data_IF_000887290639
#
_entry.id   IF_000887290639
#
_cell.length_a   1.000
_cell.length_b   1.000
_cell.length_c   1.000
_cell.angle_alpha   90.00
_cell.angle_beta   90.00
_cell.angle_gamma   90.00
#
_symmetry.space_group_name_H-M   'P 1'
#
loop_
_entity.id
_entity.type
_entity.pdbx_description
1 polymer ?
#
# COMPACT_ATOMS: atom_id res chain seq x y z
N UNK A 1 -42.07 11.68 -37.25
CA UNK A 1 -41.42 11.67 -38.39
C UNK A 1 -40.85 12.52 -39.09
N UNK A 2 -39.88 12.42 -40.03
CA UNK A 2 -38.83 12.90 -40.56
C UNK A 2 -37.91 13.60 -39.64
N UNK A 3 -36.71 13.81 -40.25
CA UNK A 3 -36.21 13.39 -40.84
C UNK A 3 -34.29 13.52 -40.76
N UNK A 4 -33.71 12.12 -40.63
CA UNK A 4 -32.07 12.30 -40.81
C UNK A 4 -32.00 12.44 -42.03
N UNK A 5 -30.10 12.94 -41.89
CA UNK A 5 -29.51 12.66 -42.94
C UNK A 5 -27.87 13.64 -42.91
N UNK A 6 -26.80 13.05 -42.29
CA UNK A 6 -25.33 13.12 -43.23
C UNK A 6 -24.96 14.23 -44.01
N UNK A 7 -23.30 14.64 -43.55
CA UNK A 7 -22.07 15.39 -44.41
C UNK A 7 -21.48 15.45 -43.46
N UNK A 8 -20.12 14.87 -43.48
CA UNK A 8 -18.83 14.03 -44.57
C UNK A 8 -17.87 13.56 -43.97
N UNK A 9 -17.49 12.53 -44.62
CA UNK A 9 -16.64 11.85 -44.36
C UNK A 9 -14.97 11.99 -44.59
N UNK A 10 -13.87 11.96 -43.21
CA UNK A 10 -12.65 12.08 -43.96
C UNK A 10 -11.46 10.42 -43.60
N UNK A 11 -11.08 9.76 -44.39
CA UNK A 11 -10.26 8.70 -44.36
C UNK A 11 -9.11 8.70 -43.93
N UNK A 12 -8.18 8.63 -43.19
CA UNK A 12 -6.71 8.34 -43.23
C UNK A 12 -6.23 6.83 -42.43
N UNK A 13 -6.03 5.70 -43.45
CA UNK A 13 -4.94 5.49 -43.66
C UNK A 13 -4.39 4.46 -42.67
N UNK A 14 -4.68 3.16 -42.38
CA UNK A 14 -3.77 2.10 -41.40
C UNK A 14 -2.56 1.51 -41.98
N UNK A 15 -1.57 1.59 -40.95
CA UNK A 15 -0.06 1.69 -41.51
C UNK A 15 0.10 0.94 -40.11
N UNK A 16 0.16 -0.33 -40.89
CA UNK A 16 0.90 -1.41 -39.64
C UNK A 16 2.29 -1.25 -39.53
N UNK A 17 3.34 -0.82 -38.68
CA UNK A 17 4.78 -1.04 -38.68
C UNK A 17 4.47 -2.20 -37.53
N UNK A 18 5.02 -3.60 -37.72
CA UNK A 18 5.97 -4.45 -37.14
C UNK A 18 7.05 -3.91 -36.55
N UNK A 19 7.57 -3.70 -35.58
CA UNK A 19 8.80 -3.70 -35.08
C UNK A 19 9.64 -5.13 -34.49
N UNK A 20 10.33 -5.46 -34.91
CA UNK A 20 11.04 -6.46 -34.56
C UNK A 20 12.06 -6.48 -33.57
N UNK A 21 12.50 -7.78 -32.95
CA UNK A 21 13.07 -8.13 -31.88
C UNK A 21 14.43 -7.64 -31.91
N UNK A 22 14.87 -7.22 -30.96
CA UNK A 22 16.68 -7.01 -30.97
C UNK A 22 17.28 -8.26 -30.61
N UNK A 23 18.22 -8.99 -31.12
CA UNK A 23 18.85 -10.19 -30.99
C UNK A 23 20.13 -9.58 -30.89
N UNK A 24 20.34 -9.75 -29.44
CA UNK A 24 21.99 -9.56 -28.69
C UNK A 24 22.53 -11.06 -28.34
N UNK A 25 23.92 -11.39 -29.52
CA UNK A 25 24.20 -12.56 -29.64
C UNK A 25 25.60 -12.37 -27.90
N UNK A 26 25.24 -13.60 -27.56
CA UNK A 26 26.60 -13.65 -26.57
C UNK A 26 26.88 -15.13 -26.51
N UNK A 27 28.19 -15.49 -26.97
CA UNK A 27 29.02 -16.97 -27.59
C UNK A 27 28.93 -17.99 -26.17
N UNK A 28 28.80 -19.34 -27.13
CA UNK A 28 28.74 -20.35 -26.27
C UNK A 28 30.20 -20.42 -26.28
N UNK A 29 31.08 -20.89 -25.33
CA UNK A 29 31.92 -21.14 -25.08
C UNK A 29 31.92 -22.97 -24.06
N UNK A 30 31.88 -24.02 -24.71
CA UNK A 30 32.27 -24.92 -23.73
C UNK A 30 33.63 -25.49 -23.51
N UNK A 31 33.96 -26.06 -22.31
CA UNK A 31 35.04 -26.89 -22.20
C UNK A 31 34.79 -27.73 -20.72
N UNK A 32 35.21 -28.86 -20.83
CA UNK A 32 34.40 -30.14 -20.63
C UNK A 32 34.57 -30.65 -19.17
N UNK A 33 33.58 -31.91 -18.75
CA UNK A 33 33.65 -32.49 -17.43
C UNK A 33 35.27 -33.39 -17.27
N UNK A 34 34.94 -33.26 -15.61
CA UNK A 34 35.82 -33.88 -15.02
C UNK A 34 35.54 -34.67 -14.05
N UNK A 35 35.17 -35.79 -13.99
CA UNK A 35 34.62 -37.30 -12.88
C UNK A 35 35.44 -36.94 -11.45
N UNK A 36 34.60 -36.37 -10.45
CA UNK A 36 35.68 -36.87 -9.43
C UNK A 36 35.06 -37.63 -8.16
N UNK A 37 35.45 -38.99 -7.98
CA UNK A 37 35.04 -39.96 -7.42
C UNK A 37 34.12 -39.79 -6.34
N UNK A 38 33.41 -40.42 -5.39
CA UNK A 38 32.71 -40.75 -3.89
C UNK A 38 34.33 -40.89 -3.17
N UNK A 39 34.42 -39.99 -2.56
CA UNK A 39 35.05 -40.94 -0.98
C UNK A 39 33.81 -40.30 0.04
N UNK A 40 33.70 -42.08 0.18
CA UNK A 40 32.79 -41.88 1.85
C UNK A 40 33.76 -41.88 2.89
N UNK A 41 33.59 -40.84 3.67
CA UNK A 41 33.70 -40.86 4.88
C UNK A 41 32.84 -41.02 5.83
N UNK A 42 32.56 -42.11 6.75
CA UNK A 42 31.60 -42.23 7.77
C UNK A 42 32.16 -41.62 9.34
N UNK A 43 31.32 -41.07 9.73
CA UNK A 43 31.36 -40.83 11.33
C UNK A 43 31.71 -39.95 12.22
N UNK A 44 30.98 -39.34 12.73
CA UNK A 44 31.25 -38.54 14.61
C UNK A 44 31.92 -37.00 14.63
N UNK A 45 30.70 -36.16 14.57
CA UNK A 45 31.09 -35.47 15.67
C UNK A 45 30.50 -34.82 16.10
N UNK A 46 29.40 -35.24 17.36
CA UNK A 46 28.89 -34.10 18.26
C UNK A 46 27.97 -33.08 17.64
N UNK A 47 26.49 -33.06 18.15
CA UNK A 47 25.56 -32.23 17.97
C UNK A 47 26.61 -30.39 18.56
N UNK A 48 26.24 -29.83 17.83
CA UNK A 48 26.28 -28.67 18.28
C UNK A 48 24.86 -28.00 17.68
N UNK A 49 23.66 -27.90 18.66
CA UNK A 49 23.26 -26.85 18.61
C UNK A 49 23.54 -25.75 19.45
N UNK A 50 23.32 -24.62 17.65
CA UNK A 50 23.25 -23.99 17.79
C UNK A 50 22.24 -22.99 17.97
N UNK A 51 21.70 -22.47 18.95
CA UNK A 51 20.66 -21.88 19.61
C UNK A 51 20.61 -20.57 18.71
N UNK A 52 19.48 -21.45 17.99
CA UNK A 52 17.98 -20.88 17.21
C UNK A 52 17.66 -19.69 18.04
N UNK A 53 18.13 -18.55 17.96
CA UNK A 53 17.79 -17.56 18.76
C UNK A 53 16.29 -17.37 17.64
N UNK A 54 15.15 -17.82 18.01
CA UNK A 54 13.80 -17.02 17.91
C UNK A 54 14.06 -15.43 18.79
N UNK A 55 14.46 -14.46 17.81
CA UNK A 55 14.01 -13.70 17.93
C UNK A 55 12.27 -12.98 18.27
N UNK A 56 11.67 -13.24 19.29
CA UNK A 56 10.55 -13.41 19.28
C UNK A 56 9.79 -12.09 18.91
N UNK A 57 10.06 -10.98 17.93
CA UNK A 57 9.33 -10.49 17.52
C UNK A 57 8.85 -10.78 16.02
N UNK A 58 7.56 -11.73 16.41
CA UNK A 58 6.73 -12.09 15.51
C UNK A 58 6.11 -11.50 15.15
N UNK A 59 6.86 -10.58 13.57
CA UNK A 59 6.22 -8.99 13.28
C UNK A 59 4.72 -9.22 12.94
N UNK A 60 4.19 -8.66 13.73
CA UNK A 60 2.47 -8.66 13.14
C UNK A 60 1.71 -8.75 12.10
N UNK A 61 1.08 -9.71 11.52
CA UNK A 61 0.54 -10.39 10.35
C UNK A 61 -0.75 -9.88 10.43
N UNK A 62 -1.17 -9.16 9.19
CA UNK A 62 -3.00 -9.35 8.26
C UNK A 62 -2.97 -10.76 7.91
N UNK A 63 -4.08 -11.50 8.54
CA UNK A 63 -4.41 -12.63 7.92
C UNK A 63 -6.20 -13.06 8.10
N UNK A 64 -6.34 -13.44 6.54
CA UNK A 64 -7.93 -13.83 6.56
C UNK A 64 -8.15 -15.36 6.91
N UNK A 65 -7.35 -15.87 8.03
CA UNK A 65 -7.73 -17.50 8.52
C UNK A 65 -7.19 -18.16 7.73
N UNK A 66 -6.89 -19.45 8.12
CA UNK A 66 -6.24 -20.61 7.61
C UNK A 66 -6.19 -20.58 5.98
N UNK A 67 -4.97 -21.20 5.59
CA UNK A 67 -5.09 -21.40 4.05
C UNK A 67 -5.12 -20.10 3.49
N UNK A 68 -5.17 -18.50 4.12
CA UNK A 68 -4.78 -17.69 3.11
C UNK A 68 -3.50 -16.84 3.76
N UNK A 69 -2.95 -16.24 2.53
CA UNK A 69 -1.53 -15.87 2.88
C UNK A 69 -1.90 -15.02 4.00
N UNK A 70 -0.80 -15.05 5.10
CA UNK A 70 -0.14 -14.00 6.28
C UNK A 70 0.69 -12.94 5.13
N UNK A 71 0.07 -11.78 5.44
CA UNK A 71 1.23 -10.66 4.73
C UNK A 71 1.55 -10.19 6.32
N UNK A 72 2.50 -9.86 6.26
CA UNK A 72 3.48 -8.88 7.33
C UNK A 72 3.42 -7.77 7.14
N UNK A 73 3.34 -7.21 8.26
CA UNK A 73 3.26 -5.27 8.51
C UNK A 73 4.72 -4.84 8.48
N UNK A 74 5.40 -5.81 8.18
CA UNK A 74 6.62 -4.31 7.54
C UNK A 74 6.57 -4.39 6.63
N UNK A 75 5.47 -4.61 5.29
CA UNK A 75 5.20 -4.54 4.26
C UNK A 75 5.12 -2.76 4.20
N UNK A 76 4.52 -2.46 4.75
CA UNK A 76 3.53 -1.13 4.99
C UNK A 76 4.69 -0.48 5.69
N UNK A 77 5.74 -0.80 6.71
CA UNK A 77 6.83 -0.12 7.24
C UNK A 77 7.67 -0.19 6.15
N UNK A 78 8.19 -0.82 5.49
CA UNK A 78 9.06 -0.59 4.16
C UNK A 78 8.74 0.21 3.08
N UNK A 79 7.28 0.39 3.05
CA UNK A 79 6.50 1.56 2.34
C UNK A 79 7.28 3.45 2.38
N UNK A 80 6.98 3.04 4.19
CA UNK A 80 6.91 4.83 4.76
C UNK A 80 8.28 4.76 4.57
N UNK A 81 9.50 3.99 5.13
CA UNK A 81 10.59 4.14 4.90
C UNK A 81 11.40 4.76 3.59
N UNK A 82 10.96 3.65 2.41
CA UNK A 82 11.16 4.46 1.04
C UNK A 82 10.45 5.85 0.85
N UNK A 83 9.57 5.67 1.19
CA UNK A 83 8.91 7.38 1.48
C UNK A 83 10.04 8.23 2.12
N UNK A 84 9.80 8.21 3.41
CA UNK A 84 10.48 9.15 4.22
C UNK A 84 12.21 9.48 3.23
N UNK A 85 12.98 8.48 2.81
CA UNK A 85 14.05 8.27 2.10
C UNK A 85 13.80 9.27 0.87
N UNK A 86 12.78 9.35 0.48
CA UNK A 86 12.74 10.66 -1.13
C UNK A 86 12.26 11.82 -0.88
N UNK A 87 12.10 12.31 0.71
CA UNK A 87 11.60 13.32 1.40
C UNK A 87 12.46 14.33 2.12
N UNK A 88 12.23 15.62 2.30
CA UNK A 88 13.15 16.67 3.17
C UNK A 88 12.54 16.71 4.09
N UNK A 89 13.51 16.30 5.59
CA UNK A 89 13.47 16.66 6.96
C UNK A 89 12.77 17.66 7.35
N UNK A 90 11.50 18.20 8.02
CA UNK A 90 10.63 19.16 8.37
C UNK A 90 9.57 19.09 7.51
N UNK A 91 8.78 18.11 6.70
CA UNK A 91 8.59 17.63 5.78
C UNK A 91 7.40 17.07 6.68
N UNK A 92 5.88 16.48 6.87
CA UNK A 92 4.59 15.57 7.47
C UNK A 92 4.17 15.48 5.96
N UNK A 93 3.95 14.08 5.87
CA UNK A 93 3.07 13.39 5.06
C UNK A 93 1.99 13.38 5.64
N UNK A 94 1.01 14.27 4.90
CA UNK A 94 -0.64 13.23 5.22
C UNK A 94 -1.26 12.93 4.63
N UNK A 95 -2.12 12.11 4.93
CA UNK A 95 -3.49 11.41 3.67
C UNK A 95 -4.29 10.96 4.28
N UNK A 96 -5.83 10.80 3.61
CA UNK A 96 -6.82 11.30 3.91
C UNK A 96 -7.22 9.25 3.76
N UNK A 97 -7.54 9.07 4.53
CA UNK A 97 -8.23 7.42 3.91
C UNK A 97 -9.97 7.42 3.39
N UNK A 98 -10.20 6.30 2.97
CA UNK A 98 -11.96 6.16 2.36
C UNK A 98 -12.81 6.41 3.27
N UNK A 99 -14.02 7.01 3.18
CA UNK A 99 -14.97 7.14 3.64
C UNK A 99 -16.42 6.28 3.57
N UNK A 100 -17.34 5.96 4.03
CA UNK A 100 -18.36 4.94 4.09
C UNK A 100 -19.19 5.34 2.72
N UNK A 101 -19.65 4.80 2.50
CA UNK A 101 -20.63 5.68 0.98
C UNK A 101 -21.93 4.82 0.97
N UNK A 102 -22.75 6.02 1.31
CA UNK A 102 -24.34 5.36 0.86
C UNK A 102 -24.48 4.90 -0.41
N UNK A 103 -25.70 3.92 -0.56
CA UNK A 103 -26.46 3.96 -1.74
C UNK A 103 -27.52 4.81 -2.04
N UNK A 104 -27.33 5.97 -2.81
CA UNK A 104 -27.78 6.93 -3.19
C UNK A 104 -28.17 7.99 -1.77
N UNK A 105 -29.47 8.15 -1.38
CA UNK A 105 -29.75 8.53 0.16
C UNK A 105 -30.94 7.35 0.73
N UNK A 106 -29.93 6.37 0.56
CA UNK A 106 -30.48 5.31 1.45
C UNK A 106 -29.57 5.44 2.58
N UNK A 107 -29.99 4.28 4.10
CA UNK A 107 -29.03 4.14 4.85
C UNK A 107 -28.04 2.61 4.39
N UNK A 108 -28.24 2.50 3.46
CA UNK A 108 -27.37 1.63 3.21
C UNK A 108 -25.87 0.98 2.30
N UNK A 109 -24.52 0.84 3.12
CA UNK A 109 -23.16 1.24 2.44
C UNK A 109 -23.15 0.44 1.46
N UNK A 110 -22.29 0.16 0.66
CA UNK A 110 -21.10 0.00 -0.35
C UNK A 110 -20.36 -0.53 0.73
N UNK A 111 -19.73 -2.29 0.32
CA UNK A 111 -19.08 -2.90 1.00
C UNK A 111 -17.70 -2.03 0.78
N UNK A 112 -17.05 -1.73 1.92
CA UNK A 112 -15.57 -0.30 2.23
C UNK A 112 -14.54 -0.83 1.80
N UNK A 113 -14.21 -0.07 0.74
CA UNK A 113 -12.34 -0.87 0.21
C UNK A 113 -11.72 1.14 0.47
N UNK A 114 -10.78 0.18 0.90
CA UNK A 114 -9.83 1.54 1.36
C UNK A 114 -9.12 2.29 -0.27
N UNK A 115 -8.87 3.56 -0.02
CA UNK A 115 -8.00 4.30 -0.84
C UNK A 115 -6.48 3.65 -0.87
N UNK A 116 -6.09 3.65 -2.38
CA UNK A 116 -5.11 2.65 -2.57
C UNK A 116 -3.54 3.45 -2.09
N UNK A 117 -3.21 4.64 -2.27
CA UNK A 117 -1.96 5.17 -1.40
C UNK A 117 -2.11 5.07 -0.28
N UNK A 118 -3.48 5.90 0.43
CA UNK A 118 -3.42 4.88 1.96
C UNK A 118 -3.23 4.08 2.39
N UNK A 119 -3.58 2.52 1.71
CA UNK A 119 -3.38 1.13 1.53
C UNK A 119 -2.41 1.07 1.89
N UNK A 120 -1.69 1.61 0.60
CA UNK A 120 0.26 1.33 0.26
C UNK A 120 0.96 1.61 1.59
N UNK A 121 0.68 3.22 1.85
CA UNK A 121 1.40 3.42 3.25
C UNK A 121 0.93 2.79 4.81
N UNK A 122 -0.18 2.38 5.05
CA UNK A 122 -0.76 1.83 6.66
C UNK A 122 -1.28 0.65 6.44
N UNK A 123 -1.74 -0.08 5.13
CA UNK A 123 -2.64 -1.34 5.58
C UNK A 123 -4.35 -0.82 5.97
N UNK A 124 -4.16 0.15 6.48
CA UNK A 124 -5.28 0.23 7.12
C UNK A 124 -6.89 0.37 6.89
N UNK A 125 -7.85 -0.82 7.37
CA UNK A 125 -8.79 -1.02 7.07
C UNK A 125 -9.86 -0.36 7.00
N UNK A 126 -9.87 0.15 8.43
CA UNK A 126 -11.27 0.91 8.63
C UNK A 126 -11.39 2.43 8.24
N UNK A 127 -12.55 2.97 7.82
CA UNK A 127 -13.23 3.79 7.00
C UNK A 127 -12.75 5.63 7.61
N UNK A 128 -12.44 6.14 7.47
CA UNK A 128 -12.44 7.77 8.19
C UNK A 128 -11.44 7.88 9.08
N UNK A 129 -10.01 7.25 8.29
CA UNK A 129 -9.05 7.29 9.15
C UNK A 129 -8.10 8.27 8.50
N UNK A 130 -7.27 8.86 8.96
CA UNK A 130 -6.15 9.74 8.68
C UNK A 130 -4.54 9.23 9.23
N UNK A 131 -3.62 9.63 8.43
CA UNK A 131 -2.23 8.82 8.69
C UNK A 131 -1.29 10.22 8.21
N UNK A 132 -0.39 10.43 8.87
CA UNK A 132 0.51 11.28 9.05
C UNK A 132 1.91 10.26 9.05
N UNK A 133 2.70 10.65 8.21
CA UNK A 133 4.50 10.03 8.61
C UNK A 133 5.48 11.49 8.77
N UNK A 134 6.31 11.77 9.51
CA UNK A 134 7.13 12.38 10.19
C UNK A 134 8.58 11.92 9.46
N UNK A 135 8.99 12.62 8.34
CA UNK A 135 9.66 12.35 7.64
C UNK A 135 11.31 12.61 8.28
N UNK A 136 11.25 13.66 9.28
CA UNK A 136 12.55 14.05 9.92
C UNK A 136 13.00 12.54 11.02
N UNK A 137 11.75 12.06 11.63
CA UNK A 137 11.83 10.86 12.60
C UNK A 137 11.54 9.50 12.25
N UNK A 138 10.74 9.40 10.95
CA UNK A 138 10.29 8.30 10.09
C UNK A 138 9.03 7.70 11.36
N UNK A 139 8.56 8.19 11.85
CA UNK A 139 7.27 8.12 12.67
C UNK A 139 5.88 8.13 11.99
N UNK A 140 5.30 6.97 12.60
CA UNK A 140 3.86 7.16 11.92
C UNK A 140 2.84 7.47 12.88
N UNK A 141 1.61 8.50 12.64
CA UNK A 141 0.63 8.62 12.92
C UNK A 141 -0.31 8.67 12.66
N UNK A 142 -1.39 7.31 13.08
CA UNK A 142 -2.29 7.17 12.98
C UNK A 142 -3.87 7.70 13.39
N UNK A 143 -4.59 7.94 12.59
CA UNK A 143 -5.77 9.10 13.34
C UNK A 143 -7.13 8.40 13.12
N UNK A 144 -7.93 7.59 14.02
CA UNK A 144 -9.25 6.81 13.77
C UNK A 144 -10.54 7.65 14.37
N UNK A 145 -11.63 7.89 13.91
CA UNK A 145 -12.83 8.25 14.47
C UNK A 145 -12.93 8.02 15.53
N UNK A 146 -13.19 8.69 16.51
CA UNK A 146 -13.83 8.52 17.72
C UNK A 146 -15.57 8.02 17.70
N UNK A 147 -15.61 6.81 17.71
CA UNK A 147 -16.97 6.25 17.64
C UNK A 147 -17.81 6.16 18.73
N UNK A 148 -19.08 6.40 18.79
CA UNK A 148 -20.35 6.81 20.03
C UNK A 148 -20.35 5.80 20.65
N UNK A 149 -20.28 5.11 22.47
CA UNK A 149 -20.85 3.96 22.99
C UNK A 149 -22.00 2.98 22.17
N UNK A 150 -23.04 3.98 21.78
CA UNK A 150 -24.30 3.22 21.10
C UNK A 150 -23.51 2.34 19.92
N UNK A 151 -22.05 2.52 19.15
CA UNK A 151 -21.86 1.77 18.31
C UNK A 151 -21.89 0.70 18.27
N UNK A 152 -21.08 0.31 19.51
CA UNK A 152 -20.32 -1.32 19.81
C UNK A 152 -21.76 -2.23 19.92
N UNK A 153 -22.77 -1.83 20.03
CA UNK A 153 -24.29 -2.57 20.11
C UNK A 153 -24.76 -3.58 18.43
N UNK A 154 -24.65 -2.70 17.87
CA UNK A 154 -24.53 -2.61 16.15
C UNK A 154 -23.04 -3.32 15.16
N UNK A 155 -21.88 -2.53 15.58
CA UNK A 155 -21.02 -2.87 14.65
C UNK A 155 -19.35 -3.82 15.64
N UNK A 156 -20.08 -3.80 16.87
CA UNK A 156 -19.19 -5.27 17.51
C UNK A 156 -17.78 -4.36 18.67
N UNK A 157 -17.51 -4.60 19.10
CA UNK A 157 -16.41 -4.00 19.96
C UNK A 157 -15.74 -3.00 19.34
N UNK A 158 -15.52 -1.93 19.93
CA UNK A 158 -15.12 -0.32 19.55
C UNK A 158 -13.47 -0.67 20.34
N UNK A 159 -12.55 -0.62 19.47
CA UNK A 159 -11.06 -0.76 19.86
C UNK A 159 -10.83 0.49 20.44
N UNK A 160 -9.49 0.24 21.38
CA UNK A 160 -8.63 1.92 21.98
C UNK A 160 -7.96 1.99 20.83
N UNK A 161 -7.05 3.26 20.70
CA UNK A 161 -6.00 3.58 20.07
C UNK A 161 -4.90 2.89 20.29
N UNK A 162 -4.91 1.89 21.76
CA UNK A 162 -3.68 0.82 21.68
C UNK A 162 -3.97 -0.34 20.82
N UNK A 163 -5.19 -0.37 20.63
CA UNK A 163 -5.57 -1.71 19.91
C UNK A 163 -4.96 -1.28 18.61
N UNK A 164 -5.22 -0.58 18.11
CA UNK A 164 -4.85 0.29 16.40
C UNK A 164 -3.30 0.08 16.46
N UNK A 165 -2.47 0.92 17.42
CA UNK A 165 -1.17 0.40 17.51
C UNK A 165 -0.51 -0.33 17.09
N UNK A 166 -1.24 -1.69 17.49
CA UNK A 166 -0.78 -3.06 17.77
C UNK A 166 -1.03 -3.99 16.62
N UNK A 167 -2.66 -3.67 15.78
CA UNK A 167 -3.03 -4.02 14.77
C UNK A 167 -2.39 -3.75 13.85
N UNK A 168 -1.65 -2.26 13.69
CA UNK A 168 -1.24 -1.92 12.09
C UNK A 168 0.42 -1.75 12.24
N UNK A 169 0.89 -2.02 13.96
CA UNK A 169 2.20 -1.66 14.10
C UNK A 169 2.61 -0.26 13.61
N UNK A 170 1.86 0.67 13.77
CA UNK A 170 2.28 2.19 13.79
C UNK A 170 2.84 3.20 15.43
N UNK A 171 3.49 3.97 15.09
CA UNK A 171 4.25 4.48 15.98
C UNK A 171 3.70 5.09 17.17
N UNK A 172 2.35 5.81 16.70
CA UNK A 172 0.92 6.44 17.42
C UNK A 172 0.06 6.57 16.94
N UNK A 173 -1.07 6.36 17.77
CA UNK A 173 -2.63 6.56 17.47
C UNK A 173 -3.40 7.73 18.41
N UNK A 174 -4.30 8.59 17.77
CA UNK A 174 -4.87 9.34 18.04
C UNK A 174 -6.02 9.40 17.51
N UNK A 175 -7.07 10.22 17.89
CA UNK A 175 -8.39 10.58 17.42
C UNK A 175 -8.20 11.38 16.27
N UNK A 176 -9.35 11.21 15.65
CA UNK A 176 -9.43 12.68 14.03
C UNK A 176 -9.91 13.68 14.93
N UNK A 177 -10.65 13.75 16.02
CA UNK A 177 -10.64 15.27 16.09
C UNK A 177 -9.37 16.14 16.99
N UNK A 178 -8.04 14.98 17.08
CA UNK A 178 -7.23 15.74 17.76
C UNK A 178 -5.70 16.18 16.50
N UNK A 179 -6.38 15.59 15.27
CA UNK A 179 -5.25 15.64 14.40
C UNK A 179 -4.90 17.03 14.36
N UNK A 180 -5.49 18.30 14.75
CA UNK A 180 -4.52 19.30 14.47
C UNK A 180 -3.71 19.65 15.61
N UNK A 181 -4.00 18.98 16.29
CA UNK A 181 -3.30 19.84 18.05
C UNK A 181 -1.95 18.83 17.88
N UNK A 182 -1.95 17.47 18.02
CA UNK A 182 -1.17 16.47 17.15
C UNK A 182 -0.40 17.18 16.40
N UNK A 183 -0.53 17.43 14.77
CA UNK A 183 0.06 18.00 14.18
C UNK A 183 1.15 19.01 14.50
N UNK A 184 0.25 20.30 15.17
CA UNK A 184 0.94 21.46 15.60
C UNK A 184 1.93 21.05 16.36
N UNK A 185 1.49 19.89 17.47
CA UNK A 185 2.96 19.83 18.55
C UNK A 185 4.33 19.14 17.88
N UNK A 186 4.18 18.64 16.50
CA UNK A 186 5.45 18.11 16.08
C UNK A 186 5.84 19.54 14.95
N UNK A 187 5.74 20.79 15.25
CA UNK A 187 5.57 21.71 14.64
C UNK A 187 6.41 21.41 13.17
N UNK A 188 5.74 21.11 12.03
CA UNK A 188 6.12 21.03 10.87
C UNK A 188 6.46 22.27 9.98
N UNK A 189 7.61 21.97 9.32
CA UNK A 189 7.63 23.43 8.16
C UNK A 189 7.18 22.99 7.16
N UNK A 190 6.22 21.90 6.27
CA UNK A 190 5.83 22.24 5.55
C UNK A 190 4.85 20.51 5.46
N UNK A 191 3.26 20.50 5.65
CA UNK A 191 2.15 19.01 5.68
C UNK A 191 2.18 19.18 3.46
N UNK A 192 2.61 18.01 3.48
CA UNK A 192 2.77 17.49 2.29
C UNK A 192 1.41 16.38 1.67
N UNK A 193 0.67 17.28 1.56
CA UNK A 193 -0.72 16.47 0.60
C UNK A 193 -1.18 15.85 -0.48
N UNK A 194 -1.82 14.65 -0.53
CA UNK A 194 -1.93 14.34 -1.86
C UNK A 194 -2.97 14.46 -2.92
N UNK A 195 -1.91 15.07 -3.69
CA UNK A 195 -3.04 16.01 -4.75
C UNK A 195 -2.63 15.74 -6.01
N UNK A 196 -2.90 14.69 -7.16
CA UNK A 196 -2.48 14.56 -8.40
C UNK A 196 -3.44 13.57 -9.31
N UNK A 197 -2.94 13.61 -11.14
CA UNK A 197 -3.81 13.03 -11.66
C UNK A 197 -3.67 11.72 -11.89
N UNK A 198 -4.73 10.37 -12.10
CA UNK A 198 -4.65 9.63 -12.53
C UNK A 198 -4.90 9.24 -13.92
N UNK A 199 -3.85 9.09 -14.99
CA UNK A 199 -3.96 9.29 -16.01
C UNK A 199 -4.48 7.98 -17.19
N UNK A 200 -5.37 7.11 -16.10
CA UNK A 200 -6.04 6.11 -16.94
C UNK A 200 -7.61 6.67 -16.50
N UNK A 201 -8.03 7.43 -15.54
CA UNK A 201 -9.48 7.90 -15.14
C UNK A 201 -9.40 8.89 -15.92
N UNK A 202 -8.69 10.03 -15.80
CA UNK A 202 -8.44 11.34 -15.73
C UNK A 202 -9.03 11.77 -13.89
N UNK A 203 -9.30 10.83 -13.54
CA UNK A 203 -9.66 11.36 -11.70
C UNK A 203 -8.29 12.29 -11.15
N UNK A 204 -9.09 13.07 -10.19
CA UNK A 204 -7.75 13.27 -9.32
C UNK A 204 -7.64 13.11 -8.24
N UNK A 205 -6.49 12.56 -7.24
CA UNK A 205 -6.60 11.60 -6.05
C UNK A 205 -7.13 12.96 -5.00
N UNK A 206 -7.77 12.81 -3.82
CA UNK A 206 -8.66 13.33 -3.28
C UNK A 206 -7.30 14.02 -2.03
N UNK A 207 -7.20 15.14 -1.90
CA UNK A 207 -6.44 15.71 -0.97
C UNK A 207 -6.83 15.22 0.11
N UNK A 208 -6.35 15.67 1.34
CA UNK A 208 -6.86 15.26 2.65
C UNK A 208 -7.30 16.59 3.04
N UNK A 209 -8.22 16.56 3.70
CA UNK A 209 -8.61 17.89 4.26
C UNK A 209 -9.44 17.48 5.79
N UNK A 210 -9.04 18.29 6.75
CA UNK A 210 -9.45 18.43 8.32
C UNK A 210 -9.60 19.77 8.77
N UNK A 211 -10.24 20.05 9.70
CA UNK A 211 -10.79 21.12 10.49
C UNK A 211 -9.21 21.82 10.94
N UNK A 212 -8.63 23.09 10.12
CA UNK A 212 -7.63 23.89 11.01
C UNK A 212 -6.65 23.86 9.64
N UNK A 213 -6.45 22.90 8.77
CA UNK A 213 -5.60 22.71 8.17
C UNK A 213 -5.15 23.64 7.53
N UNK A 214 -5.73 24.73 7.11
CA UNK A 214 -5.52 26.19 7.04
C UNK A 214 -4.44 27.05 7.49
N UNK A 215 -4.19 26.46 8.94
CA UNK A 215 -3.21 27.44 10.20
C UNK A 215 -1.81 26.66 9.48
N UNK A 216 -1.35 25.52 8.55
CA UNK A 216 -0.53 24.91 8.07
C UNK A 216 -0.37 25.55 6.98
N UNK A 217 1.08 25.64 6.68
CA UNK A 217 1.49 25.67 5.72
C UNK A 217 2.05 24.34 4.54
N UNK A 218 1.08 24.43 3.35
CA UNK A 218 0.73 23.01 2.85
C UNK A 218 0.84 23.05 1.38
N UNK A 219 1.70 22.01 0.85
CA UNK A 219 1.99 21.88 -0.39
C UNK A 219 1.58 20.21 -0.86
N UNK A 220 0.58 20.61 -2.08
CA UNK A 220 -0.20 19.37 -2.21
C UNK A 220 0.51 18.87 -3.62
N UNK A 221 1.70 19.03 -4.64
CA UNK A 221 1.92 19.21 -5.78
C UNK A 221 3.30 18.06 -5.67
N UNK A 222 4.24 18.14 -4.14
CA UNK A 222 5.11 17.86 -4.57
C UNK A 222 5.12 16.06 -4.17
N UNK A 223 4.37 15.84 -3.64
CA UNK A 223 4.00 14.32 -2.86
C UNK A 223 3.56 13.21 -3.95
N UNK A 224 2.42 13.56 -5.12
CA UNK A 224 2.06 12.67 -6.01
C UNK A 224 3.22 12.08 -6.77
N UNK A 225 3.99 13.01 -7.52
CA UNK A 225 5.32 11.87 -8.58
C UNK A 225 5.97 11.02 -7.89
N UNK A 226 6.09 11.57 -6.40
CA UNK A 226 7.21 10.50 -5.67
C UNK A 226 6.19 9.39 -4.93
N UNK A 227 5.03 9.55 -4.70
CA UNK A 227 5.00 7.93 -4.18
C UNK A 227 3.70 7.33 -4.86
N UNK A 228 3.64 7.89 -5.96
CA UNK A 228 3.50 7.49 -7.54
C UNK A 228 4.41 6.53 -8.35
N UNK A 229 5.49 6.67 -8.06
CA UNK A 229 6.92 6.16 -8.41
C UNK A 229 7.17 5.33 -7.60
N UNK A 230 7.45 5.63 -6.52
CA UNK A 230 7.42 4.10 -5.62
C UNK A 230 6.98 3.46 -5.49
N UNK A 231 4.74 3.28 -5.67
CA UNK A 231 4.22 2.24 -6.52
C UNK A 231 4.80 1.39 -7.50
N UNK A 232 5.21 1.81 -8.24
CA UNK A 232 5.64 1.71 -10.05
C UNK A 232 6.61 0.07 -9.85
N UNK A 233 7.44 0.29 -8.28
CA UNK A 233 8.17 -0.67 -7.73
C UNK A 233 8.21 -1.31 -6.72
N UNK A 234 8.12 -2.49 -6.77
CA UNK A 234 7.29 -3.48 -5.87
C UNK A 234 8.59 -3.96 -4.76
N UNK A 235 8.37 -3.93 -3.53
CA UNK A 235 9.09 -4.96 -2.57
C UNK A 235 8.88 -6.34 -2.80
N UNK A 236 10.02 -7.09 -2.44
CA UNK A 236 9.52 -8.41 -1.98
C UNK A 236 8.28 -9.11 -1.53
N UNK A 237 8.42 -8.00 -0.44
CA UNK A 237 6.84 -8.50 0.16
C UNK A 237 6.06 -8.49 -0.80
N UNK A 238 5.42 -7.13 -1.60
CA UNK A 238 4.30 -7.04 -2.10
C UNK A 238 4.32 -7.93 -3.58
N UNK A 239 5.80 -8.16 -4.01
CA UNK A 239 5.51 -9.36 -4.88
C UNK A 239 5.02 -10.99 -4.04
N UNK A 240 5.22 -10.96 -3.03
CA UNK A 240 4.88 -11.99 -2.50
C UNK A 240 2.97 -12.22 -2.66
N UNK A 241 2.57 -11.18 -2.16
CA UNK A 241 0.78 -10.69 -2.17
C UNK A 241 0.82 -11.01 -3.22
N UNK A 242 1.58 -10.20 -4.32
CA UNK A 242 0.83 -10.43 -6.07
C UNK A 242 0.58 -11.74 -6.37
N UNK A 243 1.95 -12.41 -5.75
CA UNK A 243 1.92 -14.18 -6.24
C UNK A 243 1.00 -15.04 -5.82
N UNK A 244 0.85 -14.66 -4.65
CA UNK A 244 -0.49 -15.06 -3.93
C UNK A 244 -1.70 -15.30 -4.52
N UNK A 245 -1.90 -13.93 -4.65
CA UNK A 245 -3.36 -13.07 -6.09
C UNK A 245 -3.05 -14.05 -7.13
N UNK A 246 -2.56 -14.07 -7.95
CA UNK A 246 -1.89 -15.04 -8.80
C UNK A 246 -2.25 -16.63 -8.72
N UNK A 247 -1.87 -16.85 -7.71
CA UNK A 247 -1.99 -18.36 -7.87
C UNK A 247 -3.62 -18.70 -7.56
N UNK A 248 -4.40 -17.96 -6.71
CA UNK A 248 -5.77 -18.11 -5.90
C UNK A 248 -6.49 -17.94 -7.04
N UNK A 249 -6.41 -16.81 -8.06
CA UNK A 249 -6.93 -16.37 -9.17
C UNK A 249 -6.92 -17.88 -10.27
N UNK A 250 -5.99 -18.24 -10.58
CA UNK A 250 -5.28 -19.36 -11.43
C UNK A 250 -6.39 -20.73 -11.36
N UNK A 251 -5.84 -21.11 -10.17
CA UNK A 251 -6.74 -22.11 -9.33
C UNK A 251 -8.04 -21.75 -9.71
N UNK A 252 -8.71 -20.58 -9.34
CA UNK A 252 -10.50 -20.50 -9.62
C UNK A 252 -10.38 -20.49 -11.16
N UNK A 253 -10.06 -20.01 -11.72
CA UNK A 253 -9.82 -20.39 -13.97
C UNK A 253 -10.20 -21.73 -13.98
N UNK A 254 -9.19 -23.02 -13.43
CA UNK A 254 -8.83 -23.86 -13.47
C UNK A 254 -10.21 -25.05 -13.39
N UNK A 255 -10.68 -24.34 -12.50
CA UNK A 255 -12.37 -24.90 -11.78
C UNK A 255 -13.58 -24.30 -12.79
N UNK A 256 -13.16 -23.21 -13.35
CA UNK A 256 -14.41 -22.96 -14.12
C UNK A 256 -14.01 -23.36 -15.58
N UNK A 257 -13.01 -23.83 -16.51
CA UNK A 257 -13.12 -24.93 -17.64
C UNK A 257 -13.26 -26.24 -17.46
#
# INVERSE_FOLDING_TARGET
MLKIRNVIRRRCLFSVRYFRPYQNSCNRSYIPTTVLSRIDIFSNHSKIKLPFIISSNMAATWSMGPGTLEVPLSLFATNRERLANKLKSGQIVVLQGGEDVNHYDTDVQYVFRQEAYFTWVCGVREPGCYFALDVSTGKSYLFVPRLPEEYEVWMGKLHACSDFKNIYAVDEVYYVDEIKDVLKSLMPETLLTLSGPNTDSGLTAREAIFNGIDEFNVDNESLFPIIAELRVIKTPEEIAVMRYVCKVSSDAQKQAI
#
